data_IF_362031222620
#
_entry.id   IF_362031222620
#
_cell.length_a   1.000
_cell.length_b   1.000
_cell.length_c   1.000
_cell.angle_alpha   90.00
_cell.angle_beta   90.00
_cell.angle_gamma   90.00
#
_symmetry.space_group_name_H-M   'P 1'
#
loop_
_entity.id
_entity.type
_entity.pdbx_description
1 polymer ?
#
# COMPACT_ATOMS: atom_id res chain seq x y z
N UNK A 1 -7.69 9.93 -10.47
CA UNK A 1 -9.01 9.41 -9.89
C UNK A 1 -9.62 8.80 -7.75
N UNK A 2 -8.06 8.92 -7.43
CA UNK A 2 -7.88 9.01 -5.82
C UNK A 2 -7.65 9.88 -5.36
N UNK A 3 -6.75 10.84 -6.11
CA UNK A 3 -6.52 12.04 -5.13
C UNK A 3 -7.68 13.63 -5.15
N UNK A 4 -8.65 12.99 -6.06
CA UNK A 4 -9.76 13.71 -5.57
C UNK A 4 -11.16 13.40 -5.12
N UNK A 5 -11.02 12.45 -4.22
CA UNK A 5 -12.28 11.80 -3.48
C UNK A 5 -11.15 12.15 -2.17
N UNK A 6 -10.63 12.59 -1.32
CA UNK A 6 -9.88 12.19 -0.15
C UNK A 6 -9.91 13.36 0.64
N UNK A 7 -10.40 14.65 -0.50
CA UNK A 7 -10.31 16.00 0.45
C UNK A 7 -11.54 16.52 1.45
N UNK A 8 -12.53 15.51 1.50
CA UNK A 8 -13.95 15.95 2.17
C UNK A 8 -13.56 14.53 3.11
N UNK A 9 -13.02 13.98 3.76
CA UNK A 9 -12.53 13.08 4.88
C UNK A 9 -12.75 14.14 5.93
N UNK A 10 -13.19 14.61 6.80
CA UNK A 10 -13.06 15.56 7.92
C UNK A 10 -12.81 14.22 8.91
N UNK A 11 -12.21 14.28 9.79
CA UNK A 11 -11.90 13.62 11.43
C UNK A 11 -12.27 14.16 12.39
N UNK A 12 -12.86 14.89 12.46
CA UNK A 12 -13.68 15.79 13.49
C UNK A 12 -14.33 15.16 14.66
N UNK A 13 -14.96 14.38 13.99
CA UNK A 13 -15.94 13.44 14.29
C UNK A 13 -15.99 12.06 14.72
N UNK A 14 -15.47 11.37 15.52
CA UNK A 14 -15.83 10.40 16.12
C UNK A 14 -14.89 10.17 17.49
N UNK A 15 -15.54 9.99 17.94
CA UNK A 15 -15.37 9.70 19.89
C UNK A 15 -16.23 8.11 19.71
N UNK A 16 -15.45 7.10 19.21
CA UNK A 16 -16.03 5.96 19.95
C UNK A 16 -15.17 4.64 19.99
N UNK A 17 -13.91 5.05 18.99
CA UNK A 17 -13.39 3.34 19.35
C UNK A 17 -12.23 3.25 20.37
N UNK A 18 -12.65 3.13 21.67
CA UNK A 18 -11.95 2.82 22.99
C UNK A 18 -13.09 1.78 23.80
N UNK A 19 -13.57 0.95 23.09
CA UNK A 19 -14.05 -0.07 24.02
C UNK A 19 -13.79 -1.60 24.33
N UNK A 20 -13.10 -2.12 23.45
CA UNK A 20 -12.77 -3.78 23.54
C UNK A 20 -11.19 -3.32 23.44
N UNK A 21 -10.14 -4.31 24.49
CA UNK A 21 -8.95 -4.05 24.50
C UNK A 21 -7.98 -4.59 23.73
N UNK A 22 -8.40 -4.46 22.13
CA UNK A 22 -7.38 -4.69 21.03
C UNK A 22 -7.26 -2.75 20.97
N UNK A 23 -6.39 -2.12 20.48
CA UNK A 23 -5.98 -1.21 20.15
C UNK A 23 -5.71 -1.52 18.53
N UNK A 24 -6.89 -0.84 17.67
CA UNK A 24 -6.75 -1.65 16.21
C UNK A 24 -5.86 -0.45 15.66
N UNK A 25 -5.64 -0.56 14.39
CA UNK A 25 -4.27 0.02 13.91
C UNK A 25 -4.77 2.25 13.91
N UNK A 26 -5.98 2.13 13.68
CA UNK A 26 -6.62 3.53 13.55
C UNK A 26 -5.93 4.42 15.39
N UNK A 27 -6.57 2.64 15.72
CA UNK A 27 -6.41 3.71 17.71
C UNK A 27 -4.61 4.03 18.06
N UNK A 28 -3.39 3.22 17.47
CA UNK A 28 -2.55 3.45 18.00
C UNK A 28 -2.10 4.41 16.83
N UNK A 29 -2.58 5.54 15.66
CA UNK A 29 -2.49 6.33 14.75
C UNK A 29 -2.57 7.34 15.69
N UNK A 30 -4.13 7.20 16.27
CA UNK A 30 -4.87 8.28 16.88
C UNK A 30 -4.18 8.70 18.21
N UNK A 31 -3.01 7.94 18.85
CA UNK A 31 -2.67 8.19 20.23
C UNK A 31 -1.23 8.63 19.41
N UNK A 32 -0.34 7.87 18.76
CA UNK A 32 0.88 8.56 18.40
C UNK A 32 0.72 9.92 17.72
N UNK A 33 -0.08 10.69 17.29
CA UNK A 33 -0.59 12.00 16.96
C UNK A 33 -1.14 12.79 17.77
N UNK A 34 -1.98 12.60 18.89
CA UNK A 34 -2.63 13.12 19.80
C UNK A 34 -1.97 13.03 20.94
N UNK A 35 -1.07 11.93 21.29
CA UNK A 35 -1.03 11.99 22.95
C UNK A 35 0.92 12.42 22.84
N UNK A 36 1.61 12.18 21.73
CA UNK A 36 3.43 11.87 21.55
C UNK A 36 3.21 13.06 20.37
N UNK A 37 2.75 13.98 19.57
CA UNK A 37 2.97 14.24 18.37
C UNK A 37 3.67 13.53 17.56
N UNK A 38 3.57 12.67 17.37
CA UNK A 38 4.59 12.11 16.52
C UNK A 38 3.62 11.47 15.22
N UNK A 39 4.03 12.16 13.77
CA UNK A 39 3.65 11.71 12.66
C UNK A 39 4.26 10.38 12.34
N UNK A 40 2.91 9.66 12.02
CA UNK A 40 4.07 7.91 11.03
C UNK A 40 4.72 8.79 10.21
N UNK A 41 5.97 7.45 10.10
CA UNK A 41 6.56 7.20 8.58
C UNK A 41 7.00 6.27 8.11
N UNK A 42 7.68 6.21 7.10
CA UNK A 42 8.01 4.94 6.49
C UNK A 42 8.29 3.74 7.32
N UNK A 43 8.91 3.63 7.98
CA UNK A 43 9.05 2.78 9.05
C UNK A 43 7.97 2.34 9.94
N UNK A 44 7.29 3.11 10.38
CA UNK A 44 5.83 2.61 11.17
C UNK A 44 4.72 1.79 10.16
N UNK A 45 5.05 2.15 8.65
CA UNK A 45 3.97 1.71 7.77
C UNK A 45 4.50 0.09 7.21
N UNK A 46 5.81 0.09 7.07
CA UNK A 46 6.81 -1.26 6.52
C UNK A 46 6.66 -2.11 7.98
N UNK A 47 6.45 -1.54 9.16
CA UNK A 47 5.93 -2.25 10.19
C UNK A 47 4.89 -2.98 9.76
N UNK A 48 3.80 -2.12 9.98
CA UNK A 48 2.17 -2.33 10.39
C UNK A 48 1.67 -3.22 8.63
N UNK A 49 2.72 -3.31 7.57
CA UNK A 49 2.22 -3.79 6.54
C UNK A 49 2.97 -5.34 6.78
N UNK A 50 4.34 -5.87 7.65
CA UNK A 50 5.00 -7.18 7.63
C UNK A 50 3.30 -7.76 9.24
N UNK A 51 2.79 -6.94 9.71
CA UNK A 51 2.08 -7.60 10.60
C UNK A 51 0.52 -7.55 9.81
N UNK A 52 0.29 -7.39 8.91
CA UNK A 52 -0.66 -7.46 7.78
C UNK A 52 -1.26 -8.73 7.58
N UNK A 53 -2.71 -9.72 8.36
CA UNK A 53 -3.02 -10.59 7.93
C UNK A 53 -3.51 -10.86 7.36
N UNK A 54 -4.98 -9.74 6.99
CA UNK A 54 -5.86 -9.89 5.92
C UNK A 54 -5.72 -8.32 4.61
N UNK A 55 -6.72 -9.08 3.45
CA UNK A 55 -6.75 -8.33 2.51
C UNK A 55 -7.30 -6.41 2.85
N UNK A 56 -8.55 -6.98 4.24
CA UNK A 56 -8.92 -5.87 4.79
C UNK A 56 -8.12 -4.69 5.38
N UNK A 57 -7.20 -5.63 6.71
CA UNK A 57 -5.94 -4.74 7.40
C UNK A 57 -5.67 -4.07 5.96
N UNK A 58 -5.12 -4.82 4.91
CA UNK A 58 -4.03 -3.88 4.31
C UNK A 58 -5.09 -2.87 3.60
N UNK A 59 -6.31 -2.79 3.03
CA UNK A 59 -7.09 -1.76 2.54
C UNK A 59 -6.72 -0.78 3.55
N UNK A 60 -6.85 -0.78 5.10
CA UNK A 60 -7.06 -0.02 6.11
C UNK A 60 -5.80 0.79 6.19
N UNK A 61 -4.52 0.22 5.96
CA UNK A 61 -3.38 0.86 6.65
C UNK A 61 -3.07 1.19 4.61
N UNK A 62 -2.72 0.92 3.90
CA UNK A 62 -3.13 2.03 2.49
C UNK A 62 -3.88 3.07 2.58
N UNK A 63 -5.33 2.99 3.15
CA UNK A 63 -6.03 4.50 3.42
C UNK A 63 -5.30 5.16 4.19
N UNK A 64 -4.59 4.78 5.69
CA UNK A 64 -3.98 5.43 6.08
C UNK A 64 -2.24 6.22 6.04
N UNK A 65 -1.89 5.42 4.44
CA UNK A 65 -0.58 5.79 3.84
C UNK A 65 -1.07 7.19 3.04
N UNK A 66 -2.12 6.49 2.53
CA UNK A 66 -2.67 7.75 1.50
C UNK A 66 -3.11 9.18 2.56
N UNK A 67 -3.67 8.95 3.46
CA UNK A 67 -4.46 10.02 4.21
C UNK A 67 -2.82 10.61 4.73
N UNK A 68 -1.86 10.44 5.01
CA UNK A 68 -0.95 11.14 6.12
C UNK A 68 -0.03 11.39 4.66
N UNK A 69 -0.25 11.68 3.81
CA UNK A 69 0.85 11.98 2.71
C UNK A 69 2.19 11.74 2.51
N UNK A 70 2.32 10.83 3.81
CA UNK A 70 3.51 10.09 3.32
C UNK A 70 3.83 9.65 1.66
N UNK A 71 4.86 10.74 0.98
CA UNK A 71 5.23 10.61 -0.12
C UNK A 71 6.14 9.23 -0.41
N UNK A 72 5.15 8.16 -0.78
CA UNK A 72 4.85 7.22 -0.87
C UNK A 72 6.45 6.60 -0.97
N UNK A 73 7.34 6.18 -0.11
CA UNK A 73 8.32 5.74 -0.46
C UNK A 73 8.69 4.14 -0.91
N UNK A 74 9.16 3.94 -1.84
CA UNK A 74 9.62 3.25 -2.77
C UNK A 74 9.60 2.14 -1.66
N UNK A 75 9.74 1.94 -0.68
CA UNK A 75 10.05 0.69 0.30
C UNK A 75 8.42 0.54 0.37
N UNK A 76 7.46 1.67 0.76
CA UNK A 76 6.37 1.28 1.21
C UNK A 76 5.51 0.93 -0.04
N UNK A 77 5.71 1.65 -1.00
CA UNK A 77 4.82 1.20 -2.13
C UNK A 77 5.34 -0.12 -2.67
N UNK A 78 6.13 -0.79 -2.50
CA UNK A 78 6.87 -1.84 -3.38
C UNK A 78 6.18 -2.66 -2.13
N UNK A 79 6.12 -2.87 -0.34
CA UNK A 79 5.72 -3.62 -0.09
C UNK A 79 4.04 -3.68 -0.22
N UNK A 80 3.37 -2.42 -0.59
CA UNK A 80 2.02 -2.85 -1.13
C UNK A 80 1.72 -3.62 -2.08
N UNK A 81 2.27 -3.39 -3.15
CA UNK A 81 2.45 -3.80 -4.69
C UNK A 81 2.32 -5.78 -3.91
N UNK A 82 3.45 -6.30 -3.52
CA UNK A 82 3.54 -7.54 -2.84
C UNK A 82 2.61 -8.18 -1.83
N UNK A 83 2.05 -7.22 -1.07
CA UNK A 83 1.40 -7.88 -0.10
C UNK A 83 -0.36 -7.99 -1.39
N UNK A 84 -0.57 -6.76 -1.75
CA UNK A 84 -1.59 -7.21 -2.76
C UNK A 84 -1.71 -8.30 -3.87
N UNK A 85 -0.53 -8.74 -4.40
CA UNK A 85 -0.05 -9.58 -5.07
C UNK A 85 -0.54 -10.73 -4.36
N UNK A 86 -0.05 -10.88 -2.89
CA UNK A 86 -0.27 -11.96 -2.32
C UNK A 86 -1.57 -12.61 -1.85
N UNK A 87 -2.61 -11.22 -1.55
CA UNK A 87 -3.99 -11.05 -1.46
C UNK A 87 -5.07 -11.81 -2.86
N UNK A 88 -4.33 -11.65 -3.81
CA UNK A 88 -5.03 -11.66 -5.20
C UNK A 88 -6.00 -10.60 -5.51
N UNK A 89 -5.52 -9.53 -4.79
CA UNK A 89 -5.84 -8.39 -5.34
C UNK A 89 -4.90 -7.34 -6.18
N UNK A 90 -5.18 -8.31 -7.13
CA UNK A 90 -4.02 -7.47 -8.96
C UNK A 90 -3.97 -6.72 -8.94
N UNK A 91 -5.75 -6.30 -8.76
CA UNK A 91 -6.27 -4.94 -9.12
C UNK A 91 -5.74 -3.68 -8.78
N UNK A 92 -5.85 -3.95 -7.08
CA UNK A 92 -5.45 -2.91 -6.43
C UNK A 92 -3.81 -3.09 -6.18
N UNK A 93 -3.22 -3.98 -6.35
CA UNK A 93 -1.50 -4.29 -6.90
C UNK A 93 -0.78 -3.23 -7.69
N UNK A 94 -1.95 -3.46 -9.27
CA UNK A 94 -1.40 -2.31 -10.54
C UNK A 94 -2.04 -0.97 -9.91
N UNK A 95 -2.99 -0.75 -9.40
CA UNK A 95 -3.19 0.99 -9.02
C UNK A 95 -2.02 1.36 -8.16
N UNK A 96 -1.29 0.87 -7.47
CA UNK A 96 -0.40 1.43 -6.50
C UNK A 96 1.01 1.09 -7.52
N UNK A 97 1.23 0.60 -8.61
CA UNK A 97 2.30 0.21 -9.18
C UNK A 97 2.36 1.77 -10.14
N UNK A 98 1.03 1.70 -10.92
CA UNK A 98 0.62 3.04 -11.70
C UNK A 98 0.95 4.20 -10.78
N UNK A 99 0.69 4.26 -9.84
CA UNK A 99 0.88 5.32 -8.96
C UNK A 99 2.15 5.78 -8.50
N UNK A 100 3.26 5.41 -8.91
CA UNK A 100 4.62 5.51 -8.30
C UNK A 100 5.28 5.98 -9.52
N UNK A 101 5.88 6.82 -9.23
CA UNK A 101 6.64 7.98 -9.87
C UNK A 101 8.01 7.15 -10.31
N UNK A 102 8.68 6.53 -9.68
CA UNK A 102 9.99 5.59 -10.18
C UNK A 102 9.31 4.01 -10.24
N UNK A 103 9.90 3.55 -11.24
CA UNK A 103 9.75 2.02 -11.39
C UNK A 103 11.00 1.63 -11.40
N UNK A 104 11.82 0.69 -10.40
CA UNK A 104 13.01 -0.08 -10.74
C UNK A 104 12.63 -1.28 -11.21
N UNK A 105 13.97 -2.19 -11.16
CA UNK A 105 13.83 -3.66 -11.65
C UNK A 105 12.68 -4.49 -10.79
N UNK A 106 13.52 -3.78 -9.11
CA UNK A 106 12.27 -5.13 -8.02
C UNK A 106 10.79 -4.98 -8.11
N UNK A 107 10.58 -3.87 -8.23
CA UNK A 107 9.22 -3.63 -8.25
C UNK A 107 8.21 -3.63 -9.83
N UNK A 108 8.61 -3.76 -11.10
CA UNK A 108 8.37 -4.63 -11.63
C UNK A 108 8.40 -6.15 -11.64
N UNK A 109 9.25 -6.78 -11.51
CA UNK A 109 9.51 -8.14 -11.22
C UNK A 109 8.35 -8.74 -10.29
N UNK A 110 8.02 -8.01 -8.89
CA UNK A 110 7.12 -7.61 -7.89
C UNK A 110 5.50 -8.12 -9.02
N UNK A 111 5.27 -7.04 -9.59
CA UNK A 111 3.82 -7.21 -10.23
C UNK A 111 4.37 -8.34 -11.35
N UNK A 112 4.79 -8.75 -12.44
CA UNK A 112 5.07 -9.62 -12.88
C UNK A 112 4.80 -11.03 -12.07
N UNK A 113 5.32 -11.34 -10.80
CA UNK A 113 5.22 -12.28 -10.31
C UNK A 113 4.12 -12.89 -9.85
N UNK A 114 3.55 -11.07 -9.47
CA UNK A 114 1.58 -11.46 -8.34
C UNK A 114 0.99 -11.86 -9.88
N UNK A 115 0.87 -11.33 -10.75
CA UNK A 115 0.15 -11.67 -11.65
C UNK A 115 -0.03 -13.03 -12.35
N UNK A 116 1.83 -13.67 -12.62
CA UNK A 116 2.20 -15.46 -12.64
C UNK A 116 1.14 -15.92 -11.42
N UNK A 117 1.45 -15.58 -10.15
CA UNK A 117 0.80 -15.96 -8.88
C UNK A 117 -0.70 -16.44 -9.26
N UNK A 118 -1.72 -15.06 -9.74
CA UNK A 118 -3.03 -14.89 -9.95
C UNK A 118 -3.24 -15.67 -11.30
N UNK A 119 -3.05 -16.46 -11.36
CA UNK A 119 -3.48 -16.94 -13.11
C UNK A 119 -3.40 -16.57 -14.40
N UNK A 120 -2.75 -15.19 -14.20
CA UNK A 120 -2.92 -14.36 -14.91
C UNK A 120 -1.44 -13.90 -15.47
N UNK A 121 -1.46 -14.92 -16.52
CA UNK A 121 -0.01 -15.09 -16.90
C UNK A 121 0.13 -14.22 -18.35
N UNK A 122 -0.90 -14.10 -18.85
CA UNK A 122 -0.95 -13.62 -20.24
C UNK A 122 -0.99 -11.95 -20.31
N UNK A 123 -1.53 -11.50 -19.14
CA UNK A 123 -0.81 -10.03 -18.38
C UNK A 123 0.49 -9.40 -17.88
N UNK A 124 0.81 -11.21 -17.18
CA UNK A 124 2.31 -11.28 -16.69
C UNK A 124 3.43 -10.78 -17.76
N UNK A 125 2.54 -11.39 -18.96
CA UNK A 125 3.84 -10.80 -19.97
C UNK A 125 3.85 -10.12 -20.70
N UNK A 126 2.26 -9.30 -20.73
CA UNK A 126 2.37 -8.06 -21.24
C UNK A 126 3.57 -7.01 -20.34
N UNK A 127 3.14 -7.06 -19.19
CA UNK A 127 3.84 -6.00 -18.15
C UNK A 127 5.58 -6.49 -18.30
N UNK A 128 6.23 -8.01 -19.13
CA UNK A 128 7.66 -8.35 -18.99
C UNK A 128 7.86 -6.96 -20.35
N UNK A 129 6.93 -7.56 -21.43
CA UNK A 129 7.03 -6.76 -22.50
C UNK A 129 7.30 -5.05 -22.34
N UNK A 130 6.78 -4.61 -21.42
CA UNK A 130 6.60 -2.84 -21.28
C UNK A 130 7.64 -2.73 -20.58
N UNK A 131 8.22 -3.72 -19.10
CA UNK A 131 9.62 -3.48 -18.69
C UNK A 131 10.60 -3.18 -19.55
N UNK A 132 10.85 -4.34 -20.62
CA UNK A 132 11.90 -4.41 -21.41
C UNK A 132 11.71 -2.57 -22.40
N UNK A 133 10.32 -2.63 -23.02
CA UNK A 133 10.21 -1.62 -23.72
C UNK A 133 10.61 -0.13 -22.85
N UNK A 134 10.76 -0.25 -21.66
CA UNK A 134 11.24 1.07 -20.50
C UNK A 134 12.71 0.70 -20.57
N UNK A 135 13.53 -0.26 -21.24
CA UNK A 135 14.78 -0.35 -20.58
C UNK A 135 15.34 -0.67 -19.53
N UNK A 136 14.46 -1.20 -18.47
CA UNK A 136 14.46 -1.87 -17.52
C UNK A 136 14.81 -3.17 -17.76
N UNK A 137 16.43 -3.64 -16.77
CA UNK A 137 16.55 -5.01 -17.15
C UNK A 137 15.64 -6.07 -16.01
N UNK A 138 15.66 -6.73 -16.98
CA UNK A 138 14.91 -8.39 -16.09
C UNK A 138 16.27 -8.56 -15.08
N UNK A 139 15.48 -8.95 -14.37
CA UNK A 139 16.37 -10.05 -12.90
C UNK A 139 16.35 -11.64 -13.20
#
# INVERSE_FOLDING_TARGET
>A
MWREKIVEADFTSRRSFAKDGCMGFAGLFSEMWEVHGLKPDDSTFVSLLKCCSSLKELKQIHGLVAKFGVAVDVVVSNALVDLYAKCLDVGSCWKVFESMDEKDTFIWSSVISGYTMNNRGEEAGHFFKDMCRQRVRPN
#
